data_IF_220467201801
#
_entry.id   IF_220467201801
#
_cell.length_a   1.000
_cell.length_b   1.000
_cell.length_c   1.000
_cell.angle_alpha   90.00
_cell.angle_beta   90.00
_cell.angle_gamma   90.00
#
_symmetry.space_group_name_H-M   'P 1'
#
loop_
_entity.id
_entity.type
_entity.pdbx_description
1 polymer ?
#
# COMPACT_ATOMS: atom_id res chain seq x y z
N UNK A 1 5.10 -5.30 -17.13
CA UNK A 1 4.47 -5.51 -15.96
C UNK A 1 2.99 -4.56 -15.88
N UNK A 2 2.21 -5.34 -16.04
CA UNK A 2 0.47 -5.04 -15.46
C UNK A 2 0.09 -4.86 -14.03
N UNK A 3 0.13 -4.15 -13.31
CA UNK A 3 -0.20 -4.09 -12.07
C UNK A 3 -1.35 -3.25 -12.11
N UNK A 4 -2.27 -3.95 -10.91
CA UNK A 4 -4.00 -3.92 -10.54
C UNK A 4 -3.72 -3.64 -9.22
N UNK A 5 -3.84 -2.35 -8.70
CA UNK A 5 -4.47 -1.88 -7.21
C UNK A 5 -5.47 -1.04 -7.64
N UNK A 6 -6.25 -0.48 -6.64
CA UNK A 6 -7.65 0.16 -6.39
C UNK A 6 -8.26 0.25 -4.99
N UNK A 7 -7.44 1.51 -4.29
CA UNK A 7 -7.40 1.59 -3.01
C UNK A 7 -9.26 1.60 -2.56
N UNK A 8 -10.18 1.84 -3.76
CA UNK A 8 -10.97 2.11 -3.17
C UNK A 8 -12.27 0.78 -3.59
N UNK A 9 -11.54 -0.23 -3.90
CA UNK A 9 -12.40 -1.50 -4.29
C UNK A 9 -11.94 -2.09 -3.38
N UNK A 10 -12.97 -3.18 -2.41
CA UNK A 10 -12.72 -4.25 -1.28
C UNK A 10 -11.69 -5.07 -1.73
N UNK A 11 -12.01 -5.79 -2.84
CA UNK A 11 -10.89 -6.65 -2.95
C UNK A 11 -9.45 -6.81 -3.01
N UNK A 12 -9.05 -4.90 -2.90
CA UNK A 12 -7.87 -4.15 -3.15
C UNK A 12 -7.32 -4.17 -1.67
N UNK A 13 -8.43 -3.20 -1.05
CA UNK A 13 -8.27 -2.71 0.39
C UNK A 13 -9.38 -2.92 1.19
N UNK A 14 -9.30 -3.65 2.61
CA UNK A 14 -10.37 -3.75 3.57
C UNK A 14 -9.86 -3.81 5.17
N UNK A 15 -10.44 -3.04 5.72
CA UNK A 15 -11.60 -1.79 5.54
C UNK A 15 -11.15 -0.81 4.30
N UNK A 16 -12.39 0.23 4.23
CA UNK A 16 -12.50 1.17 3.45
C UNK A 16 -12.41 2.40 3.99
N UNK A 17 -11.25 3.52 3.33
CA UNK A 17 -11.63 5.04 4.68
C UNK A 17 -10.77 4.91 5.45
N UNK A 18 -10.96 5.75 6.60
CA UNK A 18 -10.29 5.90 7.70
C UNK A 18 -10.54 4.56 8.77
N UNK A 19 -9.78 4.31 9.29
CA UNK A 19 -9.79 2.99 10.57
C UNK A 19 -9.41 3.60 12.10
N UNK A 20 -9.78 2.60 12.71
CA UNK A 20 -9.34 2.91 14.11
C UNK A 20 -8.15 2.42 14.35
N UNK A 21 -7.22 3.13 15.22
CA UNK A 21 -6.04 2.71 15.70
C UNK A 21 -6.35 1.26 16.55
N UNK A 22 -5.03 0.62 16.29
CA UNK A 22 -4.62 -1.13 16.77
C UNK A 22 -5.94 -1.51 15.62
N UNK A 23 -6.46 -0.89 14.28
CA UNK A 23 -7.19 -1.87 13.56
C UNK A 23 -6.56 -2.72 12.99
N UNK A 24 -6.77 -3.60 12.27
CA UNK A 24 -5.62 -4.62 11.00
C UNK A 24 -6.32 -3.98 9.49
N UNK A 25 -5.84 -3.41 8.57
CA UNK A 25 -5.98 -3.03 7.06
C UNK A 25 -5.10 -4.05 6.26
N UNK A 26 -6.52 -4.97 5.49
CA UNK A 26 -6.01 -6.13 4.03
C UNK A 26 -5.67 -5.27 3.02
N UNK A 27 -4.36 -5.63 2.62
CA UNK A 27 -3.74 -4.98 1.36
C UNK A 27 -3.55 -6.29 0.45
N UNK A 28 -4.27 -6.01 -1.10
CA UNK A 28 -3.72 -7.10 -1.90
C UNK A 28 -3.94 -6.54 -3.12
N UNK A 29 -3.19 -6.97 -3.75
CA UNK A 29 -2.56 -6.74 -5.01
C UNK A 29 -1.93 -7.65 -6.03
N UNK A 30 -2.30 -7.32 -7.32
CA UNK A 30 -2.33 -8.41 -8.61
C UNK A 30 -1.04 -7.41 -9.38
N UNK A 31 -0.15 -8.59 -9.59
CA UNK A 31 1.13 -7.89 -10.49
C UNK A 31 1.06 -9.26 -11.89
N UNK A 32 0.82 -8.66 -12.81
CA UNK A 32 0.66 -9.79 -14.14
C UNK A 32 2.15 -9.21 -14.94
N UNK A 33 3.19 -10.40 -14.87
CA UNK A 33 4.67 -9.61 -15.88
C UNK A 33 5.41 -10.96 -16.16
N UNK A 34 5.63 -10.77 -17.34
CA UNK A 34 6.30 -11.45 -18.11
C UNK A 34 7.89 -11.93 -17.32
N UNK A 35 8.43 -10.79 -16.82
CA UNK A 35 9.72 -10.87 -15.55
C UNK A 35 9.09 -11.80 -14.38
N UNK A 36 9.98 -12.10 -13.74
CA UNK A 36 10.47 -13.69 -12.56
C UNK A 36 10.30 -12.13 -11.34
N UNK A 37 9.04 -11.75 -10.35
CA UNK A 37 8.56 -11.49 -9.80
C UNK A 37 9.48 -12.06 -8.30
N UNK A 38 10.59 -11.31 -8.09
CA UNK A 38 11.49 -11.96 -7.08
C UNK A 38 10.64 -11.57 -5.52
N UNK A 39 9.93 -10.43 -5.95
CA UNK A 39 9.36 -10.10 -3.98
C UNK A 39 8.59 -8.54 -4.32
N UNK A 40 7.51 -8.43 -3.39
CA UNK A 40 6.52 -7.85 -3.34
C UNK A 40 6.30 -7.48 -1.71
N UNK A 41 6.61 -5.73 -1.27
CA UNK A 41 6.45 -5.29 -0.29
C UNK A 41 5.41 -3.94 -0.31
N UNK A 42 4.86 -4.15 1.04
CA UNK A 42 4.00 -2.73 1.12
C UNK A 42 5.46 -1.79 2.15
N UNK A 43 4.80 -0.70 1.14
CA UNK A 43 6.08 0.42 2.11
C UNK A 43 5.07 1.45 2.70
N UNK A 44 5.11 1.60 3.68
CA UNK A 44 4.24 2.38 5.11
C UNK A 44 4.95 3.11 5.66
N UNK A 45 4.89 4.42 5.77
CA UNK A 45 5.36 5.51 6.94
C UNK A 45 4.00 6.65 7.40
N UNK A 46 4.29 6.75 8.39
CA UNK A 46 3.31 8.04 9.55
C UNK A 46 3.74 9.05 8.89
N UNK A 47 2.40 9.87 8.31
CA UNK A 47 3.10 11.79 7.88
C UNK A 47 4.05 12.15 9.24
N UNK A 48 4.83 12.75 8.80
CA UNK A 48 5.63 14.11 9.74
C UNK A 48 6.70 13.01 10.61
N UNK A 49 6.77 11.98 11.02
CA UNK A 49 7.81 11.16 11.04
C UNK A 49 8.93 10.08 10.26
N UNK A 50 10.40 10.61 10.31
CA UNK A 50 10.95 10.92 9.39
C UNK A 50 12.11 9.91 9.31
N UNK A 51 11.91 9.03 10.24
CA UNK A 51 12.75 7.84 10.73
C UNK A 51 12.29 6.12 10.30
N UNK A 52 10.63 6.25 10.57
CA UNK A 52 10.11 4.75 10.53
C UNK A 52 9.22 4.91 9.26
N UNK A 53 10.03 3.95 8.22
CA UNK A 53 9.35 3.61 7.07
C UNK A 53 9.65 1.99 7.25
N UNK A 54 8.31 1.16 6.93
CA UNK A 54 8.15 -0.14 7.15
C UNK A 54 8.02 -0.33 6.05
N UNK A 55 8.57 -1.60 5.53
CA UNK A 55 8.92 -2.67 4.38
C UNK A 55 8.02 -3.91 4.70
N UNK A 56 6.80 -4.06 4.99
CA UNK A 56 6.14 -5.08 4.91
C UNK A 56 6.52 -6.09 3.40
N UNK A 57 7.06 -7.25 3.70
CA UNK A 57 6.81 -8.62 2.57
C UNK A 57 5.39 -9.03 2.53
N UNK A 58 5.01 -8.73 1.50
CA UNK A 58 3.13 -9.37 0.51
C UNK A 58 4.04 -10.78 0.56
N UNK A 59 2.60 -11.65 1.30
CA UNK A 59 2.80 -13.13 0.76
C UNK A 59 1.87 -13.39 -0.53
N UNK A 60 2.34 -14.52 -1.36
CA UNK A 60 1.24 -14.73 -2.58
C UNK A 60 0.33 -15.66 -1.63
N UNK A 61 -1.15 -15.45 -2.58
CA UNK A 61 -2.03 -16.17 -1.99
C UNK A 61 -2.53 -16.70 -3.30
N UNK A 62 -2.29 -16.41 -4.29
CA UNK A 62 -3.02 -17.26 -5.76
C UNK A 62 -2.33 -16.93 -6.62
N UNK A 63 -2.09 -16.96 -7.81
CA UNK A 63 -1.17 -16.87 -9.34
C UNK A 63 -1.13 -15.35 -9.14
N UNK A 64 -0.44 -14.96 -9.61
CA UNK A 64 -0.21 -13.27 -9.62
C UNK A 64 -0.70 -12.41 -8.24
N UNK A 65 -0.75 -12.71 -7.46
CA UNK A 65 -1.46 -12.34 -6.18
C UNK A 65 -0.82 -12.43 -5.00
N UNK A 66 -0.52 -11.12 -4.24
CA UNK A 66 -0.02 -10.70 -3.43
C UNK A 66 -0.75 -9.76 -1.93
N UNK A 67 -0.62 -10.81 -0.65
CA UNK A 67 -1.28 -10.10 0.62
C UNK A 67 -0.82 -9.48 1.72
N UNK A 68 -1.00 -8.70 2.46
CA UNK A 68 -0.50 -8.35 4.08
C UNK A 68 -1.72 -7.67 4.76
N UNK A 69 -1.55 -7.91 6.08
CA UNK A 69 -2.40 -7.46 6.96
C UNK A 69 -1.61 -6.73 7.88
N UNK A 70 -1.62 -5.48 7.53
CA UNK A 70 -1.12 -4.47 8.49
C UNK A 70 -1.96 -4.20 9.48
N UNK A 71 -1.36 -3.86 10.73
CA UNK A 71 -2.04 -3.73 11.80
C UNK A 71 -1.64 -2.10 12.14
N UNK A 72 -2.32 -1.17 12.00
CA UNK A 72 -1.84 0.46 12.67
C UNK A 72 -1.75 0.80 14.09
N UNK A 73 -0.56 0.11 14.65
CA UNK A 73 -0.08 0.43 15.79
C UNK A 73 0.35 1.30 16.49
N UNK A 74 0.67 2.87 15.53
CA UNK A 74 1.67 3.46 15.69
C UNK A 74 1.00 4.97 16.17
N UNK A 75 -0.43 4.55 16.81
CA UNK A 75 -1.05 5.62 16.99
C UNK A 75 -2.30 6.49 15.95
N UNK A 76 -3.21 7.76 16.17
CA UNK A 76 -3.85 8.39 15.66
C UNK A 76 -2.99 9.16 14.31
N UNK A 77 -3.60 9.44 12.97
CA UNK A 77 -2.83 10.24 12.19
C UNK A 77 -2.86 9.47 11.04
N UNK A 78 -2.18 10.40 9.62
CA UNK A 78 -2.31 9.81 8.29
C UNK A 78 -1.05 9.14 8.10
N UNK A 79 -1.20 7.86 7.28
CA UNK A 79 0.04 7.13 6.69
C UNK A 79 -0.04 7.30 5.63
N UNK A 80 1.24 6.95 4.98
CA UNK A 80 1.27 6.95 3.61
C UNK A 80 1.63 5.79 3.41
N UNK A 81 1.27 4.95 2.17
CA UNK A 81 2.08 4.15 1.52
C UNK A 81 1.86 3.86 0.04
N UNK A 82 2.74 2.70 -0.37
CA UNK A 82 3.04 2.24 -1.50
C UNK A 82 3.21 0.75 -1.94
N UNK A 83 3.26 0.47 -2.83
CA UNK A 83 4.10 -1.15 -3.05
C UNK A 83 5.73 -0.99 -3.91
N UNK A 84 6.36 -1.82 -3.60
CA UNK A 84 7.31 -2.23 -4.12
C UNK A 84 7.63 -3.64 -4.39
N UNK A 85 8.11 -3.18 -5.70
CA UNK A 85 7.89 -4.31 -6.72
C UNK A 85 9.48 -4.88 -6.98
N UNK A 86 10.31 -5.93 -6.65
CA UNK A 86 11.56 -6.32 -7.11
C UNK A 86 10.93 -7.23 -8.20
N UNK A 87 12.18 -7.24 -9.59
CA UNK A 87 12.01 -8.39 -10.51
C UNK A 87 12.90 -8.48 -11.31
N UNK A 88 13.19 -9.51 -11.64
CA UNK A 88 14.38 -10.23 -12.46
C UNK A 88 14.28 -10.38 -14.48
N UNK A 89 14.59 -9.56 -14.60
CA UNK A 89 14.18 -9.57 -16.31
C UNK A 89 15.10 -10.90 -17.05
N UNK A 90 14.48 -11.19 -18.63
CA UNK A 90 14.98 -12.71 -19.28
C UNK A 90 16.61 -12.36 -18.92
N UNK A 91 17.34 -11.63 -19.14
CA UNK A 91 18.48 -10.82 -19.21
C UNK A 91 19.61 -11.44 -17.38
N UNK A 92 18.53 -12.21 -16.55
CA UNK A 92 19.02 -12.28 -15.56
C UNK A 92 19.36 -10.95 -14.34
N UNK A 93 18.71 -9.39 -14.71
CA UNK A 93 19.28 -8.09 -14.11
C UNK A 93 18.07 -7.79 -13.54
N UNK A 94 18.11 -7.35 -12.03
CA UNK A 94 17.41 -7.66 -10.59
C UNK A 94 17.07 -5.22 -11.13
N UNK A 95 15.68 -5.48 -11.09
CA UNK A 95 15.32 -4.37 -10.87
C UNK A 95 14.14 -3.96 -10.28
N UNK A 96 13.99 -2.59 -9.86
CA UNK A 96 12.52 -2.22 -8.70
C UNK A 96 11.90 -1.23 -9.16
N UNK A 97 10.47 -1.30 -9.05
CA UNK A 97 9.82 -0.69 -9.50
C UNK A 97 8.29 -0.32 -7.81
N UNK A 98 8.29 1.09 -8.37
CA UNK A 98 7.08 1.39 -7.20
C UNK A 98 5.67 1.67 -7.55
N UNK A 99 4.70 1.07 -6.77
CA UNK A 99 3.28 1.49 -7.29
C UNK A 99 2.60 2.36 -6.67
N UNK A 100 2.33 3.20 -6.66
CA UNK A 100 1.78 4.36 -5.82
C UNK A 100 0.37 5.37 -6.20
N UNK A 101 -0.14 5.88 -6.03
CA UNK A 101 -1.68 6.86 -6.47
C UNK A 101 -1.20 7.27 -7.75
N UNK A 102 -2.40 7.10 -8.65
CA UNK A 102 -2.09 7.82 -10.45
C UNK A 102 -2.65 9.86 -9.36
N UNK A 103 -2.70 10.66 -10.90
CA UNK A 103 -2.74 11.74 -10.44
C UNK A 103 -4.59 11.95 -9.79
N UNK A 104 -5.48 11.67 -10.83
CA UNK A 104 -6.70 11.64 -10.60
C UNK A 104 -7.77 10.80 -10.84
N UNK A 105 -7.13 9.42 -10.01
CA UNK A 105 -8.32 8.53 -9.69
C UNK A 105 -8.07 7.42 -8.87
N UNK A 106 -8.51 6.61 -7.92
CA UNK A 106 -8.10 5.16 -6.90
C UNK A 106 -7.34 4.70 -7.74
N UNK A 107 -6.88 4.30 -9.03
CA UNK A 107 -6.36 3.47 -9.19
C UNK A 107 -4.60 3.97 -9.56
N UNK A 108 -3.90 2.95 -9.56
CA UNK A 108 -2.33 3.19 -9.46
C UNK A 108 -1.49 3.61 -10.82
N UNK A 109 -0.17 3.82 -10.26
CA UNK A 109 0.87 4.34 -11.07
C UNK A 109 2.03 3.90 -11.21
N UNK A 110 2.59 3.17 -12.07
CA UNK A 110 4.21 3.07 -11.66
C UNK A 110 4.98 4.03 -11.95
N UNK A 111 6.54 4.19 -10.66
CA UNK A 111 6.95 4.71 -10.64
C UNK A 111 8.76 3.98 -10.41
N UNK A 112 9.30 4.84 -11.25
CA UNK A 112 10.89 4.23 -11.27
C UNK A 112 11.64 4.30 -10.49
N UNK A 113 11.23 5.82 -9.42
CA UNK A 113 12.28 6.16 -9.06
C UNK A 113 11.37 7.02 -7.37
N UNK A 114 12.05 6.51 -5.99
CA UNK A 114 11.26 6.69 -4.93
C UNK A 114 11.00 7.73 -4.85
N UNK A 115 11.57 8.98 -4.85
CA UNK A 115 11.54 10.31 -4.89
C UNK A 115 10.12 10.96 -5.66
N UNK A 116 9.92 10.32 -6.89
CA UNK A 116 8.69 10.41 -7.57
C UNK A 116 7.46 9.98 -7.08
N UNK A 117 7.29 9.10 -6.03
CA UNK A 117 6.29 8.61 -5.45
C UNK A 117 4.84 9.24 -5.15
N UNK A 118 3.88 9.24 -5.84
CA UNK A 118 2.69 9.38 -4.99
C UNK A 118 2.16 8.43 -4.28
N UNK A 119 2.50 8.84 -2.99
CA UNK A 119 1.83 7.71 -1.48
C UNK A 119 0.42 7.56 -2.05
N UNK A 120 -1.04 6.74 -1.45
CA UNK A 120 -1.81 6.51 -0.92
C UNK A 120 -2.18 6.68 0.54
N UNK A 121 -3.14 7.44 0.80
CA UNK A 121 -3.24 8.05 2.30
C UNK A 121 -3.95 6.90 3.02
N UNK A 122 -3.58 6.81 4.03
CA UNK A 122 -4.60 5.86 5.04
C UNK A 122 -4.55 6.77 6.59
N UNK A 123 -6.27 6.87 6.88
CA UNK A 123 -6.38 7.86 8.18
C UNK A 123 -6.82 6.66 9.23
N UNK A 124 -5.88 7.10 10.33
CA UNK A 124 -6.25 6.53 11.30
C UNK A 124 -6.95 7.26 12.74
N UNK A 125 -7.57 6.87 13.35
CA UNK A 125 -8.33 7.73 14.14
C UNK A 125 -8.48 6.90 15.39
N UNK A 126 -8.36 7.76 16.95
CA UNK A 126 -8.54 7.87 17.84
C UNK A 126 -10.41 7.37 18.10
N UNK A 127 -10.74 6.31 18.78
CA UNK A 127 -12.55 6.75 19.12
C UNK A 127 -12.95 7.64 20.10
N UNK A 128 -12.52 8.52 20.32
CA UNK A 128 -13.02 9.64 20.89
C UNK A 128 -13.25 10.89 20.58
N UNK A 129 -13.55 10.61 19.26
CA UNK A 129 -14.48 12.49 18.27
C UNK A 129 -16.27 11.42 18.55
N UNK A 130 -16.60 12.02 19.95
CA UNK A 130 -17.76 11.69 19.71
C UNK A 130 -18.51 13.17 19.00
N UNK A 131 -19.01 13.09 18.20
CA UNK A 131 -20.46 13.63 17.37
C UNK A 131 -20.83 14.89 18.35
N UNK A 132 -20.85 15.58 18.24
CA UNK A 132 -21.63 16.54 19.21
C UNK A 132 -23.11 16.48 18.73
N UNK A 133 -24.22 16.63 20.09
CA UNK A 133 -25.16 15.90 20.07
C UNK A 133 -26.42 16.67 19.08
N UNK A 134 -25.91 17.53 18.25
CA UNK A 134 -26.91 18.56 17.33
C UNK A 134 -27.24 17.54 15.85
N UNK A 135 -27.64 16.33 15.71
CA UNK A 135 -28.48 15.79 14.63
C UNK A 135 -29.27 15.53 15.27
#
# INVERSE_FOLDING_TARGET
>A
MDIQYNSWLEKFKQPFGAVEMNSTVNFNIKVDSEEYIKSVALIVKKQGEKVEIEECSMKPYETNKYKYHYQVSKGSGLYLYCFKITAINHEGQEFCLYYGKSKDSGEGYQYVNEASIRWYQLTCYEENDQAPDWY
#
